data_IF_781390099576
#
_entry.id   IF_781390099576
#
_cell.length_a   1.000
_cell.length_b   1.000
_cell.length_c   1.000
_cell.angle_alpha   90.00
_cell.angle_beta   90.00
_cell.angle_gamma   90.00
#
_symmetry.space_group_name_H-M   'P 1'
#
loop_
_entity.id
_entity.type
_entity.pdbx_description
1 polymer ?
#
# COMPACT_ATOMS: atom_id res chain seq x y z
N UNK A 1 7.25 50.07 40.36
CA UNK A 1 7.25 50.65 39.09
C UNK A 1 7.69 50.24 37.76
N UNK A 2 7.91 49.29 37.18
CA UNK A 2 8.71 48.57 36.15
C UNK A 2 7.85 48.90 34.78
N UNK A 3 8.36 48.89 33.66
CA UNK A 3 7.76 49.23 32.70
C UNK A 3 6.99 48.24 31.75
N UNK A 4 6.22 48.56 31.31
CA UNK A 4 5.23 47.55 30.40
C UNK A 4 5.91 46.72 29.08
N UNK A 5 6.13 45.20 29.14
CA UNK A 5 6.59 44.50 28.21
C UNK A 5 6.07 45.32 26.29
N UNK A 6 7.10 45.50 25.50
CA UNK A 6 6.83 45.51 24.30
C UNK A 6 5.82 44.88 23.84
N UNK A 7 5.09 44.62 22.39
CA UNK A 7 4.56 44.51 21.90
C UNK A 7 4.82 43.61 20.94
N UNK A 8 4.58 42.13 20.67
CA UNK A 8 5.03 40.92 20.01
C UNK A 8 5.55 41.50 18.53
N UNK A 9 6.50 41.19 17.67
CA UNK A 9 6.84 41.37 17.22
C UNK A 9 6.18 40.48 15.75
N UNK A 10 5.05 41.29 14.79
CA UNK A 10 4.96 41.02 13.56
C UNK A 10 5.63 39.58 12.77
N UNK A 11 4.53 38.08 12.87
CA UNK A 11 5.47 37.12 11.90
C UNK A 11 5.77 38.07 10.83
N UNK A 12 7.08 38.22 10.55
CA UNK A 12 7.90 38.35 8.87
C UNK A 12 6.88 37.44 7.69
N UNK A 13 7.08 37.66 7.01
CA UNK A 13 6.51 37.40 5.55
C UNK A 13 7.10 35.94 5.23
N UNK A 14 7.07 34.72 5.40
CA UNK A 14 7.34 33.65 4.68
C UNK A 14 7.59 33.59 3.43
N UNK A 15 8.64 34.00 3.29
CA UNK A 15 8.91 33.91 1.51
C UNK A 15 8.46 32.54 0.95
N UNK A 16 8.79 32.38 -0.26
CA UNK A 16 8.22 30.93 -1.37
C UNK A 16 8.96 30.26 -0.51
N UNK A 17 8.61 29.41 -0.28
CA UNK A 17 9.40 28.03 0.62
C UNK A 17 10.43 27.74 -0.57
N UNK A 18 11.90 28.03 0.04
CA UNK A 18 12.79 27.64 -0.26
C UNK A 18 13.01 26.34 -0.95
N UNK A 19 13.60 26.13 -2.28
CA UNK A 19 13.69 24.55 -2.57
C UNK A 19 14.68 23.58 -2.04
N UNK A 20 13.75 22.49 -1.45
CA UNK A 20 14.25 21.67 -0.57
C UNK A 20 16.14 21.30 -1.45
N UNK A 21 16.91 21.51 -0.81
CA UNK A 21 18.31 21.38 -0.99
C UNK A 21 17.73 19.83 -2.05
N UNK A 22 18.49 19.96 -3.12
CA UNK A 22 18.63 18.65 -3.93
C UNK A 22 19.66 17.54 -3.08
N UNK A 23 18.88 16.58 -2.58
CA UNK A 23 19.25 15.24 -1.56
C UNK A 23 20.22 14.70 -2.60
N UNK A 24 21.47 15.05 -2.71
CA UNK A 24 22.47 14.82 -3.94
C UNK A 24 23.14 12.95 -3.01
N UNK A 25 21.96 12.62 -2.21
CA UNK A 25 22.46 11.30 -1.92
C UNK A 25 22.89 10.37 -3.19
N UNK A 26 23.39 10.68 -3.67
CA UNK A 26 24.45 9.43 -5.18
C UNK A 26 24.45 8.39 -3.66
N UNK A 27 23.42 7.43 -4.22
CA UNK A 27 23.27 6.32 -4.06
C UNK A 27 24.25 5.75 -4.65
N UNK A 28 25.86 4.81 -4.09
CA UNK A 28 26.68 4.38 -4.60
C UNK A 28 26.18 2.64 -5.08
N UNK A 29 25.82 2.91 -5.99
CA UNK A 29 25.24 1.63 -6.90
C UNK A 29 26.34 1.09 -6.65
N UNK A 30 26.19 -0.46 -6.35
CA UNK A 30 27.29 -1.62 -6.19
C UNK A 30 27.04 -2.11 -7.56
N UNK A 31 28.55 -2.34 -8.31
CA UNK A 31 28.58 -2.87 -9.32
C UNK A 31 27.69 -4.00 -9.54
N UNK A 32 26.66 -4.44 -10.20
CA UNK A 32 25.80 -5.64 -9.93
C UNK A 32 27.04 -7.05 -10.74
N UNK A 33 26.97 -8.24 -9.91
CA UNK A 33 28.18 -8.89 -10.38
C UNK A 33 26.97 -9.65 -11.61
N UNK A 34 27.90 -10.11 -12.66
CA UNK A 34 27.80 -10.76 -13.82
C UNK A 34 27.39 -11.99 -13.38
N UNK A 35 26.42 -12.58 -13.35
CA UNK A 35 26.01 -13.64 -12.79
C UNK A 35 25.02 -14.69 -13.85
N UNK A 36 25.36 -16.06 -14.47
CA UNK A 36 24.82 -16.46 -15.26
C UNK A 36 23.75 -17.24 -14.81
N UNK A 37 22.51 -16.63 -14.24
CA UNK A 37 21.63 -17.32 -13.87
C UNK A 37 21.78 -18.57 -14.28
N UNK A 38 21.30 -19.06 -15.46
CA UNK A 38 21.14 -19.99 -15.98
C UNK A 38 21.84 -21.44 -15.55
N UNK A 39 23.18 -20.99 -15.95
CA UNK A 39 24.22 -21.96 -15.01
C UNK A 39 24.20 -21.91 -13.65
N UNK A 40 23.57 -21.06 -12.69
CA UNK A 40 23.41 -21.31 -11.53
C UNK A 40 22.43 -22.23 -11.11
N UNK A 41 21.10 -21.79 -12.12
CA UNK A 41 20.31 -23.11 -11.87
C UNK A 41 20.37 -24.42 -12.27
N UNK A 42 21.35 -24.63 -13.29
CA UNK A 42 21.55 -25.69 -13.56
C UNK A 42 22.03 -26.87 -12.65
N UNK A 43 23.22 -26.18 -11.39
CA UNK A 43 24.18 -26.55 -10.36
C UNK A 43 23.06 -26.60 -9.23
N UNK A 44 21.92 -26.31 -9.10
CA UNK A 44 21.02 -26.04 -8.07
C UNK A 44 20.64 -27.64 -8.06
N UNK A 45 20.85 -28.89 -7.02
CA UNK A 45 20.65 -30.00 -6.55
C UNK A 45 19.49 -30.41 -5.48
N UNK A 46 19.75 -29.28 -4.31
CA UNK A 46 18.71 -29.06 -2.58
C UNK A 46 17.61 -28.56 -3.69
N UNK A 47 16.48 -29.25 -3.40
CA UNK A 47 15.16 -28.73 -2.98
C UNK A 47 14.84 -27.54 -3.07
N UNK A 48 15.06 -27.02 -1.83
CA UNK A 48 15.12 -25.05 -1.64
C UNK A 48 15.79 -24.64 -2.72
N UNK A 49 17.06 -24.69 -3.00
CA UNK A 49 17.71 -24.27 -4.54
C UNK A 49 16.89 -24.61 -5.56
N UNK A 50 16.58 -24.81 -5.63
CA UNK A 50 15.72 -25.83 -6.88
C UNK A 50 14.50 -24.75 -7.03
N UNK A 51 13.69 -24.91 -5.87
CA UNK A 51 12.55 -23.80 -5.77
C UNK A 51 12.73 -22.37 -5.84
N UNK A 52 14.10 -22.19 -4.98
CA UNK A 52 14.71 -20.63 -5.56
C UNK A 52 14.78 -20.23 -7.01
N UNK A 53 15.36 -21.33 -7.62
CA UNK A 53 15.45 -21.13 -8.83
C UNK A 53 14.89 -20.52 -9.63
N UNK A 54 13.87 -21.61 -9.81
CA UNK A 54 12.38 -21.49 -10.56
C UNK A 54 11.53 -20.17 -9.84
N UNK A 55 11.65 -19.79 -8.66
CA UNK A 55 11.24 -18.17 -8.22
C UNK A 55 11.85 -17.14 -8.92
N UNK A 56 13.39 -17.33 -9.10
CA UNK A 56 14.42 -15.99 -9.30
C UNK A 56 13.60 -16.65 -11.27
N UNK A 57 13.41 -17.34 -11.86
CA UNK A 57 13.10 -17.32 -13.37
C UNK A 57 11.98 -16.84 -13.65
N UNK A 58 10.75 -17.10 -13.32
CA UNK A 58 9.87 -16.58 -12.86
C UNK A 58 9.42 -15.01 -12.58
N UNK A 59 10.34 -14.40 -11.57
CA UNK A 59 10.87 -13.08 -11.45
C UNK A 59 11.54 -12.12 -12.77
N UNK A 60 12.06 -12.85 -13.07
CA UNK A 60 12.95 -12.67 -14.69
C UNK A 60 11.89 -12.00 -15.31
N UNK A 61 10.94 -13.28 -15.97
CA UNK A 61 10.27 -12.58 -17.09
C UNK A 61 8.93 -12.40 -16.68
N UNK A 62 8.50 -12.17 -15.16
CA UNK A 62 7.63 -11.18 -14.97
C UNK A 62 6.65 -10.25 -15.45
N UNK A 63 5.30 -10.10 -16.00
CA UNK A 63 4.81 -9.33 -16.63
C UNK A 63 3.57 -8.62 -15.54
N UNK A 64 3.40 -7.40 -15.58
CA UNK A 64 2.01 -6.90 -15.28
C UNK A 64 0.80 -7.60 -15.66
N UNK A 65 0.88 -8.21 -16.78
CA UNK A 65 0.00 -8.41 -17.11
C UNK A 65 -0.43 -10.18 -17.28
N UNK A 66 0.20 -11.07 -16.28
CA UNK A 66 0.28 -11.94 -15.82
C UNK A 66 -0.42 -12.89 -15.11
N UNK A 67 -1.42 -13.91 -15.72
CA UNK A 67 -2.55 -13.85 -14.81
C UNK A 67 -2.49 -14.82 -13.47
N UNK A 68 -1.14 -14.88 -13.18
CA UNK A 68 -1.30 -14.86 -11.60
C UNK A 68 -0.73 -14.29 -10.72
N UNK A 69 -0.70 -12.80 -11.15
CA UNK A 69 -0.76 -11.21 -10.77
C UNK A 69 -2.50 -11.04 -10.35
N UNK A 70 -3.09 -11.68 -10.78
CA UNK A 70 -4.85 -11.47 -10.73
C UNK A 70 -5.70 -10.08 -10.47
N UNK A 71 -4.53 -9.62 -11.34
CA UNK A 71 -5.02 -8.00 -11.50
C UNK A 71 -6.39 -7.65 -12.73
N UNK A 72 -7.34 -6.96 -12.35
CA UNK A 72 -8.20 -6.39 -13.17
C UNK A 72 -8.25 -5.30 -14.24
N UNK A 73 -8.27 -5.69 -15.51
CA UNK A 73 -8.41 -4.50 -16.37
C UNK A 73 -8.04 -3.41 -15.86
N UNK A 74 -9.22 -2.66 -15.18
CA UNK A 74 -9.54 -1.40 -14.48
C UNK A 74 -8.05 -1.04 -13.62
N UNK A 75 -7.58 -2.38 -13.30
CA UNK A 75 -6.35 -1.82 -12.42
C UNK A 75 -5.22 -1.91 -13.40
N UNK A 76 -5.07 -2.46 -14.29
CA UNK A 76 -4.03 -2.50 -14.92
C UNK A 76 -3.87 -1.39 -15.88
N UNK A 77 -4.87 -0.71 -16.30
CA UNK A 77 -5.00 0.44 -16.70
C UNK A 77 -4.60 1.77 -16.00
N UNK A 78 -5.26 1.65 -14.60
CA UNK A 78 -4.89 2.38 -13.91
C UNK A 78 -3.44 2.89 -13.24
N UNK A 79 -2.75 1.66 -13.75
CA UNK A 79 -1.33 1.17 -13.49
C UNK A 79 -0.75 2.07 -14.41
N UNK A 80 -0.84 1.67 -15.96
CA UNK A 80 -0.29 2.20 -17.15
C UNK A 80 -0.51 3.87 -17.07
N UNK A 81 -1.66 4.09 -16.89
CA UNK A 81 -2.78 5.54 -16.70
C UNK A 81 -2.44 6.37 -15.48
N UNK A 82 -1.52 6.57 -14.28
CA UNK A 82 -2.21 6.92 -12.90
C UNK A 82 -2.22 8.12 -12.87
N UNK A 83 -3.00 8.44 -12.45
CA UNK A 83 -4.04 9.77 -12.03
C UNK A 83 -2.84 10.93 -11.90
N UNK A 84 -2.88 11.91 -12.94
CA UNK A 84 -1.79 13.50 -12.73
C UNK A 84 -2.30 14.31 -12.26
N UNK A 85 -3.97 14.08 -12.17
CA UNK A 85 -4.31 15.51 -10.87
C UNK A 85 -4.28 15.46 -9.58
N UNK A 86 -3.34 16.59 -9.06
CA UNK A 86 -3.91 16.44 -7.62
C UNK A 86 -4.95 16.19 -6.65
N UNK A 87 -4.66 14.84 -5.39
CA UNK A 87 -6.00 14.28 -4.79
C UNK A 87 -6.13 15.30 -4.05
N UNK A 88 -7.21 15.44 -4.24
CA UNK A 88 -8.14 16.65 -3.16
C UNK A 88 -9.71 15.95 -2.65
N UNK A 89 -9.27 16.04 -1.58
CA UNK A 89 -10.53 15.73 -1.16
C UNK A 89 -11.18 16.63 0.47
N UNK A 90 -12.40 17.69 0.04
CA UNK A 90 -12.36 18.50 0.25
C UNK A 90 -13.71 18.38 1.60
N UNK A 91 -14.19 17.12 1.40
CA UNK A 91 -15.52 16.60 2.24
C UNK A 91 -14.67 16.69 3.94
N UNK A 92 -15.15 17.74 5.00
CA UNK A 92 -14.28 16.71 6.18
C UNK A 92 -15.18 15.22 6.36
N UNK A 93 -16.40 14.80 6.21
CA UNK A 93 -16.85 13.50 6.49
C UNK A 93 -16.14 12.29 6.16
N UNK A 94 -15.58 12.63 4.70
CA UNK A 94 -14.63 11.73 4.14
C UNK A 94 -13.74 12.09 4.64
N UNK A 95 -12.61 13.30 4.95
CA UNK A 95 -11.38 13.23 5.67
C UNK A 95 -11.66 12.35 6.87
N UNK A 96 -12.47 12.82 8.00
CA UNK A 96 -12.62 11.82 9.09
C UNK A 96 -13.11 10.53 8.78
N UNK A 97 -13.81 10.04 7.54
CA UNK A 97 -13.61 8.78 7.90
C UNK A 97 -12.34 7.81 7.60
N UNK A 98 -11.29 8.59 6.22
CA UNK A 98 -10.23 8.54 5.90
C UNK A 98 -9.02 8.11 7.37
N UNK A 99 -9.44 9.23 8.15
CA UNK A 99 -8.21 9.39 9.07
C UNK A 99 -8.42 9.03 10.25
N UNK A 100 -10.01 8.42 10.19
CA UNK A 100 -10.40 7.02 11.41
C UNK A 100 -9.70 5.64 11.21
N UNK A 101 -9.90 5.37 9.58
CA UNK A 101 -9.43 4.66 9.19
C UNK A 101 -8.14 3.88 8.82
N UNK A 102 -7.08 5.35 9.37
CA UNK A 102 -5.39 5.11 9.01
C UNK A 102 -4.88 5.52 10.63
N UNK A 103 -6.22 6.22 11.41
CA UNK A 103 -5.12 5.87 12.84
C UNK A 103 -5.81 4.66 13.71
N UNK A 104 -6.38 4.24 12.81
CA UNK A 104 -6.97 2.71 13.47
C UNK A 104 -5.67 1.70 12.99
N UNK A 105 -4.76 1.89 12.11
CA UNK A 105 -3.74 0.89 11.75
C UNK A 105 -3.50 -0.54 11.56
N UNK A 106 -3.76 -0.91 12.80
CA UNK A 106 -4.09 -2.24 13.14
C UNK A 106 -5.51 -3.31 13.28
N UNK A 107 -6.45 -2.43 13.35
CA UNK A 107 -8.05 -2.88 14.26
C UNK A 107 -8.72 -3.05 12.87
N UNK A 108 -9.29 -4.00 13.26
CA UNK A 108 -10.49 -4.48 13.03
C UNK A 108 -11.32 -3.60 12.26
N UNK A 109 -11.89 -3.89 10.90
CA UNK A 109 -12.98 -3.12 10.08
C UNK A 109 -13.99 -2.48 10.84
N UNK A 110 -14.39 -3.79 11.95
CA UNK A 110 -15.82 -3.75 12.80
C UNK A 110 -14.92 -2.22 13.98
N UNK A 111 -13.83 -1.93 14.16
CA UNK A 111 -13.64 -0.93 15.27
C UNK A 111 -13.73 0.50 14.18
N UNK A 112 -13.19 0.47 12.82
CA UNK A 112 -13.69 1.66 11.66
C UNK A 112 -15.01 2.05 11.79
N UNK A 113 -15.85 0.82 11.37
CA UNK A 113 -16.97 0.92 11.39
C UNK A 113 -18.09 1.12 12.88
N UNK A 114 -17.10 1.33 13.74
CA UNK A 114 -18.35 1.54 15.69
C UNK A 114 -18.22 3.53 15.07
N UNK A 115 -16.61 3.50 14.95
CA UNK A 115 -16.26 4.95 15.14
C UNK A 115 -17.29 5.63 14.27
N UNK A 116 -17.08 4.69 13.01
CA UNK A 116 -18.04 5.95 11.70
C UNK A 116 -19.42 6.17 12.12
N UNK A 117 -19.79 4.72 12.76
CA UNK A 117 -21.45 4.54 12.92
C UNK A 117 -22.13 5.79 14.67
N UNK A 118 -21.03 5.54 15.35
CA UNK A 118 -21.22 6.75 16.55
C UNK A 118 -21.22 7.97 16.19
N UNK A 119 -20.54 8.42 14.83
CA UNK A 119 -20.46 9.72 14.78
C UNK A 119 -21.56 10.00 13.84
N UNK A 120 -21.95 9.06 12.70
CA UNK A 120 -22.98 9.51 12.29
C UNK A 120 -24.35 9.52 13.30
N UNK A 121 -24.21 9.01 14.36
CA UNK A 121 -25.23 8.67 15.56
C UNK A 121 -25.95 10.29 16.37
N UNK A 122 -24.09 10.47 16.65
CA UNK A 122 -23.88 11.78 17.95
C UNK A 122 -23.97 13.04 16.65
N UNK A 123 -23.62 12.88 15.65
CA UNK A 123 -23.74 14.20 14.48
C UNK A 123 -24.83 14.16 13.60
N UNK A 124 -25.76 13.24 13.53
CA UNK A 124 -26.90 13.20 11.89
C UNK A 124 -27.16 14.61 11.61
N UNK A 125 -27.35 15.42 12.70
CA UNK A 125 -27.82 16.83 12.36
C UNK A 125 -27.17 17.40 11.31
N UNK A 126 -25.56 17.39 11.72
CA UNK A 126 -24.70 18.27 11.56
C UNK A 126 -24.41 18.09 9.48
N UNK A 127 -24.55 19.01 8.68
CA UNK A 127 -24.36 19.27 7.03
C UNK A 127 -22.97 18.17 6.80
N UNK A 128 -23.38 17.18 6.17
CA UNK A 128 -22.68 16.08 5.58
C UNK A 128 -22.45 14.90 6.47
N UNK A 129 -22.79 14.51 7.78
CA UNK A 129 -22.76 13.78 8.66
C UNK A 129 -23.29 12.25 7.89
N UNK A 130 -24.05 12.54 6.50
CA UNK A 130 -24.23 11.49 5.74
C UNK A 130 -23.41 11.03 4.66
N UNK A 131 -22.40 11.77 4.63
CA UNK A 131 -21.33 11.68 3.82
C UNK A 131 -20.17 10.45 4.64
N UNK A 132 -20.35 10.47 6.03
CA UNK A 132 -19.09 9.73 6.39
C UNK A 132 -19.51 8.42 6.04
N UNK A 133 -18.17 7.55 5.46
CA UNK A 133 -17.91 6.20 4.63
C UNK A 133 -18.07 4.91 5.50
N UNK A 134 -18.75 3.98 5.01
CA UNK A 134 -18.54 2.58 5.61
C UNK A 134 -17.02 2.74 5.16
N UNK A 135 -16.56 1.47 5.95
CA UNK A 135 -15.15 0.77 5.75
C UNK A 135 -14.89 0.34 4.46
N UNK A 136 -15.64 -0.28 3.88
CA UNK A 136 -15.79 -0.35 2.32
C UNK A 136 -15.56 0.35 1.30
N UNK A 137 -16.37 1.97 1.50
CA UNK A 137 -16.39 3.31 0.73
C UNK A 137 -14.57 3.66 1.17
N UNK A 138 -14.47 3.71 2.28
CA UNK A 138 -13.24 3.95 2.35
C UNK A 138 -12.00 3.47 1.67
N UNK A 139 -12.06 1.98 1.84
CA UNK A 139 -11.26 1.54 0.99
C UNK A 139 -11.36 1.92 -0.40
N UNK A 140 -12.20 1.54 -0.98
CA UNK A 140 -12.43 2.13 -2.30
C UNK A 140 -11.88 3.68 -2.78
N UNK A 141 -12.29 4.69 -1.78
CA UNK A 141 -12.08 5.55 -2.08
C UNK A 141 -10.31 5.93 -2.39
N UNK A 142 -9.76 5.36 -0.95
CA UNK A 142 -8.19 4.85 -1.20
C UNK A 142 -8.00 4.47 -2.29
N UNK A 143 -8.19 3.41 -2.82
CA UNK A 143 -7.87 2.79 -4.20
C UNK A 143 -7.99 3.52 -5.35
N UNK A 144 -9.28 4.56 -5.33
CA UNK A 144 -9.15 5.33 -6.39
C UNK A 144 -8.76 6.42 -6.61
N UNK A 145 -8.00 6.57 -5.31
CA UNK A 145 -7.25 7.67 -5.34
C UNK A 145 -5.49 8.12 -5.54
N UNK A 146 -5.18 6.33 -4.44
CA UNK A 146 -4.05 6.25 -4.70
C UNK A 146 -3.53 5.15 -5.48
N UNK A 147 -4.76 4.14 -6.61
CA UNK A 147 -3.96 2.93 -7.11
C UNK A 147 -3.74 2.55 -6.12
N UNK A 148 -3.58 2.16 -4.93
CA UNK A 148 -3.33 0.77 -4.29
C UNK A 148 -4.02 -0.15 -4.15
N UNK A 149 -3.97 -1.36 -5.57
CA UNK A 149 -4.67 -2.71 -4.97
C UNK A 149 -4.14 -3.81 -4.06
N UNK A 150 -5.50 -4.22 -3.20
CA UNK A 150 -4.52 -5.59 -2.57
C UNK A 150 -4.43 -6.50 -3.95
N UNK A 151 -3.02 -7.09 -3.21
CA UNK A 151 -2.78 -8.47 -4.21
C UNK A 151 -3.20 -9.59 -3.08
N UNK A 152 -4.22 -10.81 -3.16
CA UNK A 152 -4.54 -11.46 -2.85
C UNK A 152 -4.11 -13.01 -3.20
N UNK A 153 -3.12 -13.41 -2.57
CA UNK A 153 -2.99 -14.86 -2.85
C UNK A 153 -3.11 -16.17 -1.37
N UNK A 154 -3.90 -17.06 -1.83
CA UNK A 154 -3.70 -18.11 -0.69
C UNK A 154 -2.84 -18.12 0.18
N UNK A 155 -2.88 -18.13 1.36
CA UNK A 155 -1.48 -18.30 2.00
C UNK A 155 -1.61 -19.81 3.07
N UNK A 156 -1.56 -20.32 2.91
CA UNK A 156 -1.15 -21.23 4.31
C UNK A 156 -1.31 -20.55 5.57
N UNK A 157 -2.87 -21.38 6.38
CA UNK A 157 -2.84 -20.91 7.91
C UNK A 157 -1.94 -21.69 8.58
N UNK A 158 -1.23 -22.56 8.60
CA UNK A 158 -0.17 -22.53 9.61
C UNK A 158 1.25 -21.99 9.25
N UNK A 159 1.42 -21.81 8.19
CA UNK A 159 2.73 -21.52 7.54
C UNK A 159 3.47 -20.29 7.18
N UNK A 160 1.86 -19.44 6.92
CA UNK A 160 1.66 -18.25 6.34
C UNK A 160 2.31 -18.26 4.75
N UNK A 161 2.87 -18.84 4.03
CA UNK A 161 3.32 -19.64 3.03
C UNK A 161 2.75 -19.67 1.46
N UNK A 162 3.07 -18.35 1.10
CA UNK A 162 1.79 -17.67 -0.21
C UNK A 162 1.96 -18.99 -1.32
N UNK A 163 0.56 -19.22 -1.65
CA UNK A 163 0.57 -20.19 -2.94
C UNK A 163 0.33 -19.24 -4.03
N UNK A 164 1.35 -18.19 -4.59
CA UNK A 164 2.23 -17.74 -5.23
C UNK A 164 2.86 -18.46 -6.39
N UNK A 165 2.56 -17.89 -8.03
CA UNK A 165 4.04 -18.34 -9.11
C UNK A 165 4.09 -20.17 -9.00
N UNK A 166 5.69 -20.35 -9.17
CA UNK A 166 5.67 -21.93 -8.80
C UNK A 166 4.42 -22.66 -8.20
N UNK A 167 4.45 -21.93 -6.82
CA UNK A 167 3.42 -22.69 -6.18
C UNK A 167 1.82 -22.31 -6.03
N UNK A 168 1.45 -21.49 -7.02
CA UNK A 168 0.42 -21.39 -7.79
C UNK A 168 -0.59 -22.72 -8.00
N UNK A 169 -0.20 -23.26 -8.08
CA UNK A 169 -1.22 -25.10 -9.03
C UNK A 169 -0.66 -25.90 -7.51
N UNK A 170 -0.36 -25.73 -6.38
CA UNK A 170 -0.37 -26.37 -5.52
C UNK A 170 -1.56 -26.07 -4.79
N UNK A 171 -2.47 -27.72 -4.27
CA UNK A 171 -3.63 -27.87 -3.64
C UNK A 171 -3.14 -27.81 -2.37
N UNK A 172 -1.83 -28.21 -1.55
CA UNK A 172 -1.36 -28.46 -0.60
C UNK A 172 -0.36 -27.60 0.15
N UNK A 173 0.00 -27.07 1.18
CA UNK A 173 1.22 -26.28 1.18
C UNK A 173 2.84 -27.07 1.77
N UNK A 174 3.44 -26.62 0.41
CA UNK A 174 4.63 -27.64 0.35
C UNK A 174 5.59 -27.96 1.87
N UNK A 175 5.20 -27.17 3.08
CA UNK A 175 5.78 -27.30 4.55
C UNK A 175 5.62 -28.32 4.82
N UNK A 176 3.85 -27.55 5.51
CA UNK A 176 3.20 -28.97 6.64
C UNK A 176 1.84 -29.34 5.80
N UNK A 177 2.03 -29.66 4.23
CA UNK A 177 1.12 -30.09 3.67
C UNK A 177 -0.35 -30.06 3.98
N UNK A 178 -0.59 -28.99 4.86
CA UNK A 178 -2.16 -28.57 4.74
C UNK A 178 -3.00 -28.01 3.63
N UNK A 179 -4.15 -28.69 3.18
CA UNK A 179 -5.03 -28.33 2.24
C UNK A 179 -4.89 -26.80 2.07
N UNK A 180 -5.01 -26.57 0.88
CA UNK A 180 -5.56 -24.84 0.94
C UNK A 180 -6.88 -25.01 0.72
#
# INVERSE_FOLDING_TARGET
DSPPPSPPCSPVPLGPPQPLPANNNIYECRPQPDVDIEALAHSATFQPMLHTMSFIQELRNASTTDPVAKLSDEVLDQLCNPPSVPLVIDNPSVHHSISTYLALEHLSQVACEAICHSSKHNFGVAPGAEDILTFQNIERHIRIHTGVEPLLHDMCPNTCHACTRPFSILNECHICQKSR
#
